data_IF_826295136584
#
_entry.id   IF_826295136584
#
_cell.length_a   1.000
_cell.length_b   1.000
_cell.length_c   1.000
_cell.angle_alpha   90.00
_cell.angle_beta   90.00
_cell.angle_gamma   90.00
#
_symmetry.space_group_name_H-M   'P 1'
#
loop_
_entity.id
_entity.type
_entity.pdbx_description
1 polymer ?
#
# COMPACT_ATOMS: atom_id res chain seq x y z
N UNK A 1 -7.54 15.82 44.93
CA UNK A 1 -7.52 14.56 43.86
C UNK A 1 -7.91 15.30 42.56
N UNK A 2 -6.89 15.31 41.11
CA UNK A 2 -7.51 15.33 39.89
C UNK A 2 -7.86 14.33 39.57
N UNK A 3 -9.16 14.38 38.98
CA UNK A 3 -9.98 13.49 38.60
C UNK A 3 -9.86 13.57 37.17
N UNK A 4 -10.03 11.72 36.21
CA UNK A 4 -9.79 11.56 34.80
C UNK A 4 -10.25 12.94 34.04
N UNK A 5 -11.72 13.15 33.80
CA UNK A 5 -12.07 13.96 33.79
C UNK A 5 -11.73 15.76 33.47
N UNK A 6 -11.49 15.74 34.86
CA UNK A 6 -10.83 17.51 34.74
C UNK A 6 -9.02 17.63 34.41
N UNK A 7 -8.30 16.34 33.90
CA UNK A 7 -6.91 16.05 33.24
C UNK A 7 -7.55 15.55 31.50
N UNK A 8 -8.45 15.30 31.20
CA UNK A 8 -8.90 15.23 30.07
C UNK A 8 -9.53 16.90 29.39
N UNK A 9 -10.11 17.09 30.37
CA UNK A 9 -10.29 19.17 30.17
C UNK A 9 -9.04 20.05 30.09
N UNK A 10 -8.00 19.40 31.12
CA UNK A 10 -6.83 20.23 30.70
C UNK A 10 -5.98 20.00 29.49
N UNK A 11 -5.96 18.69 29.11
CA UNK A 11 -5.29 18.37 27.93
C UNK A 11 -6.27 19.05 26.12
N UNK A 12 -7.46 19.04 26.45
CA UNK A 12 -8.23 19.76 25.27
C UNK A 12 -8.05 21.01 25.14
N UNK A 13 -8.36 22.13 26.61
CA UNK A 13 -8.29 23.21 26.67
C UNK A 13 -6.96 23.60 26.70
N UNK A 14 -5.69 23.09 26.38
CA UNK A 14 -4.36 23.28 25.84
C UNK A 14 -4.30 23.82 24.40
N UNK A 15 -3.99 25.21 24.39
CA UNK A 15 -4.27 26.24 23.27
C UNK A 15 -2.71 26.06 22.42
N UNK A 16 -1.45 25.17 22.76
CA UNK A 16 -0.66 24.79 22.29
C UNK A 16 -0.43 23.61 22.24
N UNK A 17 0.90 22.81 21.38
CA UNK A 17 1.20 22.04 21.28
C UNK A 17 1.91 21.25 22.36
N UNK A 18 3.08 21.74 22.65
CA UNK A 18 3.75 21.67 23.87
C UNK A 18 2.99 22.08 25.34
N UNK A 19 2.21 22.37 25.57
CA UNK A 19 0.80 22.42 26.97
C UNK A 19 0.69 21.36 26.99
N UNK A 20 0.33 20.86 25.98
CA UNK A 20 -0.66 20.04 25.21
C UNK A 20 0.37 18.58 25.76
N UNK A 21 1.12 18.34 25.17
CA UNK A 21 1.95 16.93 25.52
C UNK A 21 2.53 17.18 27.09
N UNK A 22 2.89 18.58 27.79
CA UNK A 22 2.71 18.73 28.81
C UNK A 22 2.00 18.35 29.77
N UNK A 23 0.55 18.38 29.63
CA UNK A 23 -0.60 17.71 30.26
C UNK A 23 -0.52 16.73 30.14
N UNK A 24 -0.37 15.91 29.14
CA UNK A 24 -0.18 14.13 28.53
C UNK A 24 0.45 13.80 29.61
N UNK A 25 2.07 14.08 29.53
CA UNK A 25 3.08 13.74 30.23
C UNK A 25 2.91 13.72 32.05
N UNK A 26 1.89 14.51 32.05
CA UNK A 26 1.63 14.38 33.81
C UNK A 26 0.65 13.10 34.02
N UNK A 27 -0.11 12.38 32.97
CA UNK A 27 -1.11 11.74 33.15
C UNK A 27 -0.66 10.36 33.75
N UNK A 28 0.48 9.95 33.94
CA UNK A 28 1.21 8.91 34.61
C UNK A 28 1.29 9.07 36.43
N UNK A 29 1.83 10.62 36.34
CA UNK A 29 1.94 11.10 37.70
C UNK A 29 0.26 11.20 38.37
N UNK A 30 -0.84 11.86 37.78
CA UNK A 30 -2.16 11.79 38.07
C UNK A 30 -3.04 10.61 38.43
N UNK A 31 -2.46 9.77 37.74
CA UNK A 31 -4.01 8.78 38.13
C UNK A 31 -2.95 7.72 38.07
N UNK A 32 -3.83 6.45 38.07
CA UNK A 32 -3.28 5.19 38.70
C UNK A 32 -3.31 4.33 37.21
N UNK A 33 -2.81 3.50 37.13
CA UNK A 33 -2.56 2.48 36.10
C UNK A 33 -3.92 1.82 34.89
N UNK A 34 -4.85 1.49 35.66
CA UNK A 34 -5.82 1.46 35.44
C UNK A 34 -6.99 2.05 34.86
N UNK A 35 -6.49 3.91 35.06
CA UNK A 35 -7.55 4.78 34.40
C UNK A 35 -6.89 5.23 33.38
N UNK A 36 -5.20 4.78 32.80
CA UNK A 36 -4.62 5.47 32.14
C UNK A 36 -5.00 4.90 30.42
N UNK A 37 -5.93 3.81 30.19
CA UNK A 37 -6.33 3.87 29.38
C UNK A 37 -7.51 4.33 28.45
N UNK A 38 -8.72 4.51 30.09
CA UNK A 38 -9.88 5.38 29.70
C UNK A 38 -9.13 6.57 29.33
N UNK A 39 -8.38 7.46 29.93
CA UNK A 39 -7.90 9.02 29.49
C UNK A 39 -7.39 9.31 28.43
N UNK A 40 -6.65 8.31 27.93
CA UNK A 40 -6.15 8.36 26.72
C UNK A 40 -7.13 8.15 25.81
N UNK A 41 -7.96 6.97 25.72
CA UNK A 41 -8.86 7.11 24.93
C UNK A 41 -10.20 8.09 24.36
N UNK A 42 -10.45 8.73 25.72
CA UNK A 42 -11.61 10.15 25.67
C UNK A 42 -10.69 11.18 24.84
N UNK A 43 -9.06 11.31 25.09
CA UNK A 43 -8.64 12.51 24.74
C UNK A 43 -8.63 12.29 22.97
N UNK A 44 -8.21 10.65 22.96
CA UNK A 44 -7.77 10.56 21.11
C UNK A 44 -9.26 10.96 20.34
N UNK A 45 -10.54 9.81 21.26
CA UNK A 45 -11.90 10.42 20.64
C UNK A 45 -12.06 11.68 20.36
N UNK A 46 -11.42 12.85 21.43
CA UNK A 46 -12.67 14.26 21.35
C UNK A 46 -11.55 15.22 20.59
N UNK A 47 -10.03 15.09 20.49
CA UNK A 47 -9.37 15.48 20.11
C UNK A 47 -8.99 14.92 18.40
N UNK A 48 -8.56 13.77 18.18
CA UNK A 48 -7.40 13.33 17.19
C UNK A 48 -8.83 12.61 15.69
N UNK A 49 -9.46 11.76 16.34
CA UNK A 49 -10.63 11.09 15.81
C UNK A 49 -11.43 12.05 14.61
N UNK A 50 -11.89 13.11 15.11
CA UNK A 50 -12.44 14.46 13.85
C UNK A 50 -11.39 14.81 12.64
N UNK A 51 -9.78 14.62 13.19
CA UNK A 51 -8.90 14.81 11.77
C UNK A 51 -8.45 13.38 11.30
N UNK A 52 -9.25 12.65 11.59
CA UNK A 52 -8.58 11.23 10.70
C UNK A 52 -9.64 11.50 9.36
N UNK A 53 -9.18 11.45 8.26
CA UNK A 53 -9.11 11.61 6.56
C UNK A 53 -10.06 10.16 6.58
N UNK A 54 -11.03 10.05 5.83
CA UNK A 54 -12.27 8.89 5.09
C UNK A 54 -10.61 8.65 4.12
N UNK A 55 -9.90 8.11 3.78
CA UNK A 55 -9.40 7.51 3.00
C UNK A 55 -9.83 6.52 2.28
N UNK A 56 -11.03 5.49 2.71
CA UNK A 56 -11.18 4.43 1.99
C UNK A 56 -11.93 5.05 0.66
N UNK A 57 -12.15 6.48 1.36
CA UNK A 57 -13.23 7.43 -0.15
C UNK A 57 -11.96 7.57 -1.58
N UNK A 58 -10.52 7.19 -1.19
CA UNK A 58 -9.70 7.58 -2.25
C UNK A 58 -8.60 6.03 -2.86
N UNK A 59 -8.34 6.11 -3.96
CA UNK A 59 -7.32 4.76 -4.40
C UNK A 59 -6.17 5.88 -4.92
N UNK A 60 -4.65 5.67 -4.73
CA UNK A 60 -4.09 6.14 -5.10
C UNK A 60 -4.21 6.29 -6.83
N UNK A 61 -3.71 7.03 -7.55
CA UNK A 61 -3.81 7.68 -9.00
C UNK A 61 -3.02 6.35 -9.38
N UNK A 62 -3.35 5.10 -10.55
CA UNK A 62 -2.57 4.41 -11.03
C UNK A 62 -2.51 4.13 -12.35
N UNK A 63 -1.71 5.08 -13.50
CA UNK A 63 -2.29 4.87 -14.91
C UNK A 63 -2.25 4.16 -15.35
N UNK A 64 -1.59 2.39 -14.83
CA UNK A 64 -1.71 1.27 -15.17
C UNK A 64 -3.33 0.79 -15.35
N UNK A 65 -4.13 0.96 -14.12
CA UNK A 65 -5.06 0.79 -13.71
C UNK A 65 -6.94 1.28 -14.63
N UNK A 66 -6.38 2.16 -15.18
CA UNK A 66 -7.08 3.04 -15.73
C UNK A 66 -7.85 3.03 -16.89
N UNK A 67 -9.11 3.50 -17.30
CA UNK A 67 -9.70 2.99 -18.31
C UNK A 67 -8.62 3.16 -19.73
N UNK A 68 -8.47 4.72 -19.99
CA UNK A 68 -7.30 4.67 -21.52
C UNK A 68 -6.37 3.80 -21.49
N UNK A 69 -5.44 3.20 -20.43
CA UNK A 69 -4.60 2.48 -20.73
C UNK A 69 -5.17 0.98 -20.82
N UNK A 70 -5.88 0.74 -20.39
CA UNK A 70 -6.70 -0.34 -20.83
C UNK A 70 -7.31 -0.45 -21.83
N UNK A 71 -7.98 0.41 -22.38
CA UNK A 71 -8.77 0.60 -24.10
C UNK A 71 -7.25 0.97 -25.41
N UNK A 72 -6.17 1.43 -24.64
CA UNK A 72 -5.20 1.46 -25.60
C UNK A 72 -4.56 -0.05 -26.09
N UNK A 73 -4.14 -1.30 -24.86
CA UNK A 73 -3.75 -2.13 -24.63
C UNK A 73 -5.19 -3.04 -25.72
N UNK A 74 -6.37 -2.79 -25.53
CA UNK A 74 -7.15 -3.79 -25.97
C UNK A 74 -7.43 -3.40 -27.50
N UNK A 75 -7.29 -2.23 -27.97
CA UNK A 75 -7.93 -1.62 -29.00
C UNK A 75 -6.58 -2.54 -29.95
N UNK A 76 -5.66 -2.40 -29.35
CA UNK A 76 -4.10 -3.42 -30.21
C UNK A 76 -4.25 -4.80 -30.41
N UNK A 77 -4.43 -5.36 -29.52
CA UNK A 77 -5.03 -6.93 -28.83
C UNK A 77 -6.14 -7.07 -29.86
N UNK A 78 -7.58 -6.22 -30.19
CA UNK A 78 -8.44 -6.89 -30.76
C UNK A 78 -8.26 -6.54 -32.28
N UNK A 79 -7.21 -5.31 -32.65
CA UNK A 79 -7.15 -5.57 -34.09
C UNK A 79 -6.24 -6.14 -34.60
N UNK A 80 -5.20 -6.74 -33.77
CA UNK A 80 -4.28 -7.50 -33.98
C UNK A 80 -4.81 -9.07 -34.48
N UNK A 81 -5.96 -9.00 -33.23
CA UNK A 81 -6.51 -10.58 -33.43
C UNK A 81 -7.67 -10.71 -34.65
N UNK A 82 -8.32 -9.69 -35.18
CA UNK A 82 -9.69 -8.90 -36.02
C UNK A 82 -10.44 -9.87 -35.17
N UNK A 83 -10.37 -8.66 -34.78
CA UNK A 83 -11.91 -9.52 -33.29
C UNK A 83 -11.65 -10.51 -33.09
N UNK A 84 -10.71 -10.93 -32.47
CA UNK A 84 -10.39 -12.38 -31.92
C UNK A 84 -11.11 -13.77 -32.76
N UNK A 85 -10.67 -13.28 -34.11
CA UNK A 85 -11.12 -14.28 -35.24
C UNK A 85 -9.03 -14.86 -35.46
N UNK A 86 -8.42 -14.34 -35.26
CA UNK A 86 -7.31 -14.87 -35.64
C UNK A 86 -6.59 -15.05 -34.35
N UNK A 87 -6.63 -16.04 -33.32
CA UNK A 87 -6.26 -16.41 -32.28
C UNK A 87 -5.60 -17.74 -32.29
N UNK A 88 -5.39 -18.48 -33.16
CA UNK A 88 -4.35 -19.74 -32.91
C UNK A 88 -3.04 -19.16 -32.16
N UNK A 89 -2.15 -20.84 -31.80
CA UNK A 89 -1.38 -20.29 -30.50
C UNK A 89 0.12 -19.45 -31.52
N UNK A 90 0.60 -20.13 -32.47
CA UNK A 90 1.43 -18.69 -33.21
C UNK A 90 0.83 -17.20 -33.36
N UNK A 91 -0.32 -17.18 -33.64
CA UNK A 91 -0.32 -15.56 -33.85
C UNK A 91 -0.49 -14.88 -32.42
N UNK A 92 -1.24 -15.44 -31.58
CA UNK A 92 -0.95 -14.86 -30.07
C UNK A 92 0.99 -14.56 -29.52
N UNK A 93 1.46 -15.57 -29.93
CA UNK A 93 2.62 -15.80 -29.56
C UNK A 93 3.42 -14.40 -30.05
N UNK A 94 3.09 -14.64 -31.46
CA UNK A 94 3.89 -13.47 -32.34
C UNK A 94 3.05 -12.29 -31.92
N UNK A 95 1.92 -11.42 -31.41
CA UNK A 95 1.45 -10.88 -30.88
C UNK A 95 2.27 -10.61 -29.34
N UNK A 96 2.30 -11.24 -28.79
CA UNK A 96 2.86 -11.24 -27.82
C UNK A 96 4.19 -10.61 -27.75
N UNK A 97 5.28 -10.98 -28.44
CA UNK A 97 6.48 -10.65 -29.15
C UNK A 97 6.67 -9.49 -29.65
N UNK A 98 5.63 -8.76 -30.55
CA UNK A 98 5.46 -7.15 -31.33
C UNK A 98 4.71 -6.40 -29.93
N UNK A 99 3.97 -6.92 -29.42
CA UNK A 99 3.22 -5.83 -28.30
C UNK A 99 2.99 -6.76 -27.11
N UNK A 100 4.56 -6.59 -25.88
CA UNK A 100 3.93 -7.74 -24.64
C UNK A 100 3.03 -7.02 -24.23
N UNK A 101 2.76 -6.02 -23.79
CA UNK A 101 1.23 -5.30 -23.19
C UNK A 101 -0.26 -6.01 -23.50
N UNK A 102 -0.29 -6.75 -24.57
CA UNK A 102 -1.65 -7.29 -24.95
C UNK A 102 -1.92 -8.21 -24.37
N UNK A 103 -0.49 -8.65 -23.74
CA UNK A 103 -0.46 -10.31 -22.68
C UNK A 103 -1.67 -9.38 -21.39
N UNK A 104 -1.77 -8.05 -21.46
CA UNK A 104 -2.91 -7.64 -20.06
C UNK A 104 -4.45 -8.27 -20.47
N UNK A 105 -4.53 -8.27 -21.92
CA UNK A 105 -6.03 -8.04 -22.28
C UNK A 105 -6.18 -9.90 -22.36
N UNK A 106 -5.56 -10.97 -22.70
CA UNK A 106 -5.58 -12.31 -22.88
C UNK A 106 -5.77 -12.54 -21.21
N UNK A 107 -4.77 -12.21 -20.33
CA UNK A 107 -4.99 -12.36 -19.31
C UNK A 107 -6.01 -12.00 -18.90
N UNK A 108 -6.54 -11.23 -18.79
CA UNK A 108 -8.10 -10.65 -18.33
C UNK A 108 -9.22 -11.55 -18.98
N UNK A 109 -8.92 -12.10 -20.15
CA UNK A 109 -9.76 -13.15 -20.86
C UNK A 109 -9.64 -14.79 -19.94
N UNK A 110 -8.93 -14.89 -19.48
CA UNK A 110 -8.30 -16.04 -18.69
C UNK A 110 -9.24 -16.10 -17.32
N UNK A 111 -9.13 -14.37 -16.83
CA UNK A 111 -9.65 -14.30 -15.34
C UNK A 111 -8.87 -15.07 -14.96
N UNK A 112 -7.29 -14.63 -14.82
CA UNK A 112 -6.45 -15.07 -13.76
C UNK A 112 -5.61 -14.32 -13.62
N UNK A 113 -5.22 -13.92 -11.75
CA UNK A 113 -4.46 -13.13 -11.60
C UNK A 113 -3.21 -13.60 -12.12
N UNK A 114 -1.72 -12.77 -12.07
CA UNK A 114 -0.77 -12.55 -12.59
C UNK A 114 0.13 -13.77 -11.81
N UNK A 115 0.26 -13.92 -10.24
CA UNK A 115 0.29 -14.87 -9.58
C UNK A 115 -0.09 -16.53 -9.81
N UNK A 116 -1.21 -16.22 -10.70
CA UNK A 116 -1.84 -17.51 -11.15
C UNK A 116 -1.82 -18.16 -12.70
N UNK A 117 -1.09 -16.92 -13.49
CA UNK A 117 -0.86 -17.44 -14.88
C UNK A 117 0.15 -17.98 -14.55
N UNK A 118 1.36 -17.15 -14.13
CA UNK A 118 2.80 -17.87 -13.90
C UNK A 118 2.79 -19.50 -13.65
N UNK A 119 2.28 -20.01 -12.52
CA UNK A 119 2.42 -21.68 -12.04
C UNK A 119 1.19 -22.51 -13.56
N UNK A 120 0.29 -21.44 -13.75
CA UNK A 120 0.08 -21.87 -15.55
C UNK A 120 0.61 -22.56 -16.19
N UNK A 121 1.06 -21.60 -16.54
CA UNK A 121 2.47 -21.45 -18.00
C UNK A 121 3.79 -22.64 -17.03
N UNK A 122 3.58 -23.01 -15.93
CA UNK A 122 4.62 -24.27 -15.91
C UNK A 122 4.10 -25.81 -16.55
N UNK A 123 2.84 -25.66 -16.24
CA UNK A 123 2.21 -26.88 -16.67
C UNK A 123 2.04 -27.00 -18.31
N UNK A 124 1.90 -26.31 -18.88
CA UNK A 124 2.12 -25.86 -20.53
C UNK A 124 3.77 -26.01 -20.75
N UNK A 125 4.90 -25.40 -19.70
CA UNK A 125 6.32 -25.82 -20.26
C UNK A 125 6.63 -27.39 -20.13
N UNK A 126 5.78 -27.95 -19.06
CA UNK A 126 5.79 -29.60 -18.84
C UNK A 126 5.62 -30.36 -20.40
N UNK A 127 4.40 -30.19 -20.28
CA UNK A 127 3.60 -30.59 -21.92
C UNK A 127 4.33 -30.33 -22.82
N UNK A 128 4.98 -29.73 -23.24
CA UNK A 128 5.41 -29.36 -24.21
C UNK A 128 7.11 -30.06 -24.46
N UNK A 129 7.23 -30.51 -23.47
CA UNK A 129 8.68 -31.43 -23.58
C UNK A 129 10.27 -30.87 -24.28
N UNK A 130 10.42 -30.20 -24.83
CA UNK A 130 10.88 -29.12 -24.89
C UNK A 130 12.39 -28.47 -25.00
N UNK A 131 12.33 -28.51 -23.12
CA UNK A 131 13.12 -27.86 -22.49
C UNK A 131 12.51 -26.35 -21.37
N UNK A 132 11.28 -25.98 -22.51
CA UNK A 132 10.70 -24.50 -22.11
C UNK A 132 11.07 -24.55 -21.02
N UNK A 133 10.57 -23.17 -20.08
CA UNK A 133 10.73 -22.58 -18.59
C UNK A 133 9.61 -22.12 -18.64
N UNK A 134 9.04 -22.03 -17.07
CA UNK A 134 7.85 -21.38 -16.65
C UNK A 134 8.37 -19.78 -16.83
N UNK A 135 7.14 -19.37 -17.23
CA UNK A 135 7.29 -17.32 -17.22
C UNK A 135 6.89 -17.09 -15.83
N UNK A 136 7.78 -16.07 -15.11
CA UNK A 136 7.80 -15.42 -13.65
C UNK A 136 6.83 -14.56 -13.50
N UNK A 137 5.87 -14.09 -12.36
CA UNK A 137 4.64 -13.71 -12.33
C UNK A 137 5.70 -12.41 -12.67
N UNK A 138 6.55 -11.83 -12.35
CA UNK A 138 7.69 -10.27 -12.41
C UNK A 138 7.99 -10.44 -13.92
N UNK A 139 7.99 -11.33 -14.63
CA UNK A 139 7.93 -11.15 -15.99
C UNK A 139 6.44 -10.35 -16.53
N UNK A 140 5.59 -11.27 -16.28
CA UNK A 140 4.03 -10.64 -16.90
C UNK A 140 3.99 -9.85 -16.09
N UNK A 141 3.87 -9.01 -14.92
CA UNK A 141 4.13 -7.75 -14.42
C UNK A 141 4.51 -6.68 -15.44
N UNK A 142 5.91 -6.78 -15.45
CA UNK A 142 7.05 -6.12 -16.81
C UNK A 142 6.72 -5.96 -18.45
N UNK A 143 6.06 -7.33 -18.71
CA UNK A 143 5.28 -7.42 -19.57
C UNK A 143 3.68 -6.37 -20.22
N UNK A 144 3.21 -6.53 -18.93
CA UNK A 144 1.79 -5.92 -18.97
C UNK A 144 2.12 -4.25 -18.79
N UNK A 145 3.04 -3.61 -17.72
CA UNK A 145 3.08 -2.25 -17.11
C UNK A 145 3.94 -1.61 -17.92
N UNK A 146 4.77 -2.06 -18.55
CA UNK A 146 6.31 -1.54 -19.15
C UNK A 146 6.61 -1.79 -20.45
N UNK A 147 5.58 -3.09 -20.97
CA UNK A 147 5.86 -3.56 -22.65
C UNK A 147 7.48 -4.67 -22.58
N UNK A 148 7.75 -5.02 -21.34
CA UNK A 148 8.99 -5.57 -20.71
C UNK A 148 8.85 -6.69 -22.19
N UNK A 149 10.21 -6.91 -22.70
CA UNK A 149 10.57 -8.01 -23.61
C UNK A 149 10.21 -9.19 -23.36
N UNK A 150 9.30 -9.98 -24.68
CA UNK A 150 9.10 -11.39 -23.96
C UNK A 150 9.69 -12.16 -25.08
N UNK A 151 10.49 -13.16 -24.56
CA UNK A 151 11.31 -14.36 -25.92
C UNK A 151 10.71 -15.22 -26.63
N UNK A 152 10.87 -15.19 -27.63
CA UNK A 152 9.90 -15.98 -28.36
C UNK A 152 9.79 -17.41 -27.93
N UNK A 153 10.61 -18.30 -26.75
CA UNK A 153 9.94 -19.04 -26.30
C UNK A 153 9.35 -18.65 -25.36
N UNK A 154 9.27 -17.80 -24.32
CA UNK A 154 8.52 -17.32 -23.14
C UNK A 154 6.86 -16.88 -23.90
N UNK A 155 6.66 -15.99 -25.24
CA UNK A 155 5.74 -16.00 -25.79
C UNK A 155 4.78 -17.43 -26.60
N UNK A 156 5.25 -18.42 -26.81
CA UNK A 156 4.71 -19.51 -27.17
C UNK A 156 4.20 -20.17 -25.53
N UNK A 157 4.85 -20.30 -24.96
CA UNK A 157 4.52 -21.11 -23.50
C UNK A 157 3.25 -19.91 -22.90
N UNK A 158 2.92 -18.68 -23.30
CA UNK A 158 2.22 -18.38 -22.80
C UNK A 158 1.40 -17.96 -23.71
N UNK A 159 1.29 -17.96 -24.98
CA UNK A 159 -0.01 -18.21 -26.01
C UNK A 159 -0.54 -19.63 -25.78
N UNK A 160 0.56 -20.76 -25.56
CA UNK A 160 -0.43 -22.19 -25.27
C UNK A 160 -1.30 -22.28 -24.47
N UNK A 161 -0.42 -21.21 -23.11
CA UNK A 161 -1.04 -21.39 -21.56
C UNK A 161 -2.56 -20.93 -21.80
N UNK A 162 -2.70 -19.91 -22.33
CA UNK A 162 -4.04 -18.25 -22.50
C UNK A 162 -4.57 -19.24 -23.67
N UNK A 163 -4.34 -20.09 -25.17
CA UNK A 163 -5.25 -20.97 -25.74
C UNK A 163 -5.95 -22.02 -24.90
N UNK A 164 -5.08 -22.72 -24.32
CA UNK A 164 -5.36 -24.14 -23.21
C UNK A 164 -6.66 -23.47 -22.33
N UNK A 165 -6.19 -22.41 -21.66
CA UNK A 165 -7.24 -21.95 -20.31
C UNK A 165 -8.43 -21.46 -21.10
N UNK A 166 -8.56 -20.78 -22.29
CA UNK A 166 -10.05 -20.54 -23.12
C UNK A 166 -10.69 -21.14 -23.56
N UNK A 167 -10.07 -22.27 -24.02
CA UNK A 167 -10.45 -24.00 -24.34
C UNK A 167 -11.22 -24.62 -23.49
N UNK A 168 -10.55 -24.23 -22.13
CA UNK A 168 -11.20 -25.00 -20.92
C UNK A 168 -9.91 -26.94 -20.76
N UNK A 169 -9.10 -26.52 -21.67
CA UNK A 169 -8.33 -27.45 -21.83
C UNK A 169 -7.31 -28.29 -20.95
N UNK A 170 -6.75 -27.21 -20.68
CA UNK A 170 -5.56 -27.02 -19.30
C UNK A 170 -5.53 -28.13 -18.04
N UNK A 171 -6.52 -27.63 -17.42
CA UNK A 171 -6.70 -28.49 -16.62
C UNK A 171 -8.08 -29.47 -16.17
N UNK A 172 -8.51 -30.35 -15.82
CA UNK A 172 -9.45 -31.30 -15.81
C UNK A 172 -10.65 -30.97 -15.00
N UNK A 173 -12.02 -31.11 -14.63
CA UNK A 173 -12.93 -30.49 -14.19
C UNK A 173 -13.04 -30.50 -12.94
N UNK A 174 -13.95 -29.74 -12.75
CA UNK A 174 -13.23 -28.96 -11.01
C UNK A 174 -14.39 -30.36 -9.86
N UNK A 175 -13.47 -30.61 -9.10
CA UNK A 175 -14.28 -31.06 -7.95
C UNK A 175 -15.88 -30.80 -7.75
N UNK A 176 -16.64 -32.38 -7.06
CA UNK A 176 -18.01 -31.64 -7.23
C UNK A 176 -18.16 -30.15 -5.50
N UNK A 177 -18.49 -29.35 -5.86
CA UNK A 177 -18.99 -27.81 -4.92
C UNK A 177 -17.68 -27.25 -6.01
N UNK A 178 -16.82 -27.46 -6.74
CA UNK A 178 -16.12 -26.09 -7.22
C UNK A 178 -16.66 -25.97 -8.56
N UNK A 179 -16.51 -24.67 -9.12
CA UNK A 179 -16.86 -24.25 -10.01
C UNK A 179 -15.52 -23.80 -10.97
N UNK A 180 -15.24 -24.18 -12.37
CA UNK A 180 -14.20 -23.84 -13.22
C UNK A 180 -13.89 -21.88 -12.90
N UNK A 181 -12.91 -21.48 -13.10
CA UNK A 181 -12.82 -19.90 -13.26
C UNK A 181 -12.96 -19.52 -14.66
N UNK A 182 -12.57 -21.06 -15.86
CA UNK A 182 -13.30 -21.02 -17.02
C UNK A 182 -14.32 -20.98 -17.47
N UNK A 183 -15.50 -21.32 -16.51
CA UNK A 183 -16.84 -21.03 -16.65
C UNK A 183 -17.91 -19.94 -16.59
N UNK A 184 -17.33 -19.15 -17.20
CA UNK A 184 -17.39 -17.62 -17.12
C UNK A 184 -18.15 -17.15 -18.52
N UNK A 185 -18.91 -16.34 -18.58
CA UNK A 185 -19.87 -16.00 -19.50
C UNK A 185 -18.89 -15.61 -21.00
N UNK A 186 -17.92 -15.11 -20.73
CA UNK A 186 -16.63 -15.01 -22.26
C UNK A 186 -16.20 -16.31 -22.61
N UNK A 187 -15.79 -17.13 -21.48
CA UNK A 187 -15.15 -18.46 -22.00
C UNK A 187 -15.79 -19.59 -21.75
N UNK A 188 -16.90 -19.67 -21.26
CA UNK A 188 -17.76 -21.45 -20.94
C UNK A 188 -17.48 -21.76 -22.28
N UNK A 189 -17.83 -21.20 -23.63
CA UNK A 189 -17.81 -21.61 -24.91
C UNK A 189 -16.74 -21.51 -26.06
N UNK A 190 -15.27 -21.53 -24.97
CA UNK A 190 -14.21 -20.80 -25.24
C UNK A 190 -13.86 -19.55 -26.19
N UNK A 191 -13.14 -18.98 -27.26
CA UNK A 191 -12.59 -18.64 -28.31
C UNK A 191 -14.28 -17.80 -28.90
N UNK A 192 -15.31 -19.10 -29.17
CA UNK A 192 -16.33 -18.66 -29.92
C UNK A 192 -17.11 -18.01 -28.99
N UNK A 193 -17.47 -17.75 -27.73
CA UNK A 193 -17.41 -16.89 -26.16
C UNK A 193 -16.97 -15.59 -26.79
N UNK A 194 -15.65 -15.22 -26.49
CA UNK A 194 -15.05 -14.28 -26.86
C UNK A 194 -15.42 -13.31 -27.82
N UNK A 195 -15.34 -13.91 -29.23
CA UNK A 195 -16.06 -13.40 -30.28
C UNK A 195 -17.19 -12.49 -30.09
N UNK A 196 -17.91 -13.63 -29.65
CA UNK A 196 -19.67 -13.25 -29.65
C UNK A 196 -19.95 -12.20 -28.72
N UNK A 197 -19.05 -12.27 -27.81
CA UNK A 197 -19.03 -11.24 -26.89
C UNK A 197 -18.84 -9.46 -27.32
N UNK A 198 -17.18 -9.72 -28.03
CA UNK A 198 -16.51 -8.70 -28.59
C UNK A 198 -17.20 -8.13 -29.87
N UNK A 199 -18.48 -8.56 -30.13
CA UNK A 199 -19.05 -8.00 -31.41
C UNK A 199 -20.14 -7.62 -31.42
N UNK A 200 -21.20 -8.35 -30.43
CA UNK A 200 -22.34 -8.45 -30.02
C UNK A 200 -22.79 -7.31 -29.15
N UNK A 201 -22.21 -5.97 -29.37
CA UNK A 201 -22.78 -4.74 -29.03
C UNK A 201 -22.66 -4.96 -27.52
N UNK A 202 -22.19 -5.95 -26.40
CA UNK A 202 -21.69 -5.55 -25.50
C UNK A 202 -20.11 -4.49 -25.64
N UNK A 203 -19.91 -3.91 -24.69
CA UNK A 203 -18.76 -2.99 -24.67
C UNK A 203 -17.52 -4.32 -23.93
N UNK A 204 -16.78 -4.66 -24.35
CA UNK A 204 -16.30 -5.95 -24.31
C UNK A 204 -15.03 -5.72 -23.22
N UNK A 205 -14.51 -4.58 -23.87
CA UNK A 205 -13.30 -3.56 -23.22
C UNK A 205 -13.61 -3.01 -21.90
N UNK A 206 -14.61 -2.69 -21.83
CA UNK A 206 -15.07 -2.11 -20.34
C UNK A 206 -15.84 -3.52 -19.49
N UNK A 207 -15.82 -4.54 -19.88
CA UNK A 207 -16.10 -5.84 -19.37
C UNK A 207 -14.93 -6.12 -18.73
N UNK A 208 -14.01 -6.29 -19.74
CA UNK A 208 -12.05 -7.14 -19.37
C UNK A 208 -11.65 -5.57 -18.44
N UNK A 209 -11.91 -4.32 -18.43
CA UNK A 209 -11.69 -3.03 -17.52
C UNK A 209 -12.03 -3.44 -16.57
N UNK A 210 -13.31 -3.95 -16.03
CA UNK A 210 -13.92 -4.43 -14.69
C UNK A 210 -13.50 -4.96 -13.97
N UNK A 211 -12.99 -6.22 -15.01
CA UNK A 211 -12.51 -7.54 -14.45
C UNK A 211 -10.96 -6.94 -14.16
N UNK A 212 -10.50 -6.24 -14.52
CA UNK A 212 -9.01 -5.68 -14.48
C UNK A 212 -9.08 -4.81 -13.35
N UNK A 213 -10.28 -3.95 -13.08
CA UNK A 213 -10.26 -2.91 -12.23
C UNK A 213 -11.44 -3.10 -11.28
N UNK A 214 -12.30 -3.72 -11.58
CA UNK A 214 -13.60 -3.93 -10.48
C UNK A 214 -13.87 -5.07 -9.51
N UNK A 215 -13.48 -6.46 -10.27
CA UNK A 215 -12.75 -6.94 -9.23
C UNK A 215 -11.61 -6.87 -8.29
N UNK A 216 -11.14 -5.99 -8.66
CA UNK A 216 -9.73 -5.42 -8.41
C UNK A 216 -10.09 -3.82 -7.51
N UNK A 217 -11.71 -3.62 -6.86
CA UNK A 217 -11.71 -2.70 -5.79
C UNK A 217 -10.45 -2.90 -5.00
N UNK A 218 -10.63 -4.38 -4.69
CA UNK A 218 -9.90 -5.24 -3.47
C UNK A 218 -8.41 -5.24 -4.19
N UNK A 219 -8.26 -5.29 -5.22
CA UNK A 219 -6.88 -5.68 -5.63
C UNK A 219 -6.04 -4.70 -6.01
N UNK A 220 -6.46 -3.37 -6.32
CA UNK A 220 -5.74 -1.98 -6.33
C UNK A 220 -5.77 -1.58 -5.29
N UNK A 221 -6.30 -1.51 -4.30
CA UNK A 221 -6.68 -1.31 -2.80
C UNK A 221 -5.04 -2.33 -2.43
N UNK A 222 -5.09 -3.83 -2.57
CA UNK A 222 -4.12 -4.08 -1.75
C UNK A 222 -2.84 -4.19 -2.69
N UNK A 223 -3.03 -3.60 -3.78
CA UNK A 223 -1.59 -3.22 -4.84
C UNK A 223 -0.87 -2.19 -4.41
N UNK A 224 -2.18 -0.70 -4.08
CA UNK A 224 -1.45 0.01 -3.55
C UNK A 224 -1.45 0.54 -2.04
N UNK A 225 -1.78 -0.68 -1.44
CA UNK A 225 -1.57 -0.41 0.20
C UNK A 225 -0.55 0.37 0.42
N UNK A 226 0.80 -0.44 -0.27
CA UNK A 226 2.53 0.25 -0.10
C UNK A 226 2.25 1.75 -0.21
N UNK A 227 2.09 2.02 -1.84
CA UNK A 227 1.69 3.54 -1.85
C UNK A 227 1.36 4.29 -0.92
N UNK A 228 0.17 4.15 -0.16
CA UNK A 228 -0.27 4.65 0.40
C UNK A 228 0.45 5.08 1.78
N UNK A 229 1.55 4.17 2.49
CA UNK A 229 2.29 4.18 3.17
C UNK A 229 3.34 5.53 2.48
N UNK A 230 4.04 5.01 1.53
CA UNK A 230 4.53 6.08 0.71
C UNK A 230 4.22 7.05 0.94
N UNK A 231 2.83 7.72 0.15
CA UNK A 231 2.27 8.98 0.23
C UNK A 231 2.02 9.59 1.43
N UNK A 232 2.21 8.95 2.55
CA UNK A 232 1.95 9.50 3.85
C UNK A 232 3.43 9.99 4.55
N UNK A 233 4.35 9.13 4.14
CA UNK A 233 6.03 9.61 4.33
C UNK A 233 6.56 10.27 3.42
N UNK A 234 5.87 10.31 1.94
CA UNK A 234 6.39 11.63 1.09
C UNK A 234 5.83 12.49 1.71
N UNK A 235 4.65 12.96 2.27
CA UNK A 235 4.12 14.29 2.65
C UNK A 235 5.14 14.98 3.58
N UNK A 236 5.57 13.66 4.88
CA UNK A 236 6.83 13.95 5.96
C UNK A 236 7.57 14.61 5.03
N UNK A 237 8.51 14.31 4.18
CA UNK A 237 9.45 14.38 3.57
C UNK A 237 8.89 15.67 3.07
N UNK A 238 7.95 16.13 2.03
CA UNK A 238 7.99 17.11 1.51
C UNK A 238 7.90 18.59 2.66
N UNK A 239 7.06 18.20 3.92
CA UNK A 239 7.37 19.05 4.71
C UNK A 239 8.45 19.58 5.62
N UNK A 240 9.52 18.47 5.65
CA UNK A 240 11.20 18.53 6.09
C UNK A 240 11.67 19.22 4.92
N UNK A 241 11.52 18.83 3.71
CA UNK A 241 12.55 19.98 2.71
C UNK A 241 12.29 21.50 2.62
N UNK A 242 10.84 21.56 2.41
CA UNK A 242 10.33 22.45 2.76
C UNK A 242 10.90 23.66 3.53
N UNK A 243 11.12 22.89 4.55
CA UNK A 243 11.20 23.64 6.31
C UNK A 243 12.71 24.01 6.43
N UNK A 244 13.53 23.02 5.42
CA UNK A 244 14.90 22.56 5.66
C UNK A 244 15.38 22.14 7.07
N UNK A 245 14.56 21.17 7.69
CA UNK A 245 14.78 20.05 8.37
C UNK A 245 15.67 19.14 8.21
N UNK A 246 16.85 18.89 9.25
CA UNK A 246 17.80 18.00 8.91
C UNK A 246 17.26 16.35 9.53
N UNK A 247 16.74 15.40 8.15
CA UNK A 247 16.62 14.38 8.79
C UNK A 247 17.35 13.01 7.79
N UNK A 248 16.72 12.19 8.06
CA UNK A 248 17.05 10.37 7.28
C UNK A 248 15.79 9.61 7.31
N UNK A 249 15.28 10.10 6.22
CA UNK A 249 14.22 8.48 5.83
C UNK A 249 14.83 7.14 5.69
N UNK A 250 14.35 6.36 6.96
CA UNK A 250 14.77 4.87 6.50
C UNK A 250 14.30 3.95 5.22
N UNK A 251 15.45 3.58 4.80
CA UNK A 251 15.27 2.61 3.98
C UNK A 251 15.83 1.35 3.84
N UNK A 252 15.97 0.36 3.24
CA UNK A 252 16.10 -1.20 3.32
C UNK A 252 17.76 -0.79 3.20
N UNK A 253 18.71 0.01 2.77
CA UNK A 253 20.15 0.20 2.60
C UNK A 253 20.88 1.19 3.61
N UNK A 254 20.13 1.68 4.57
CA UNK A 254 20.17 2.56 5.70
C UNK A 254 20.13 2.88 7.00
N UNK A 255 19.73 1.53 7.35
CA UNK A 255 19.15 0.74 8.38
C UNK A 255 20.23 1.18 9.88
N UNK A 256 21.39 0.44 8.92
CA UNK A 256 23.02 0.43 10.03
C UNK A 256 23.18 1.75 10.06
N UNK A 257 23.13 2.63 8.98
CA UNK A 257 23.92 3.77 9.53
C UNK A 257 23.02 4.62 10.50
N UNK A 258 21.61 4.72 10.82
CA UNK A 258 21.12 5.31 11.42
C UNK A 258 21.34 4.50 13.23
N UNK A 259 21.33 3.52 13.21
CA UNK A 259 22.05 2.71 14.67
C UNK A 259 23.76 3.13 14.38
N UNK A 260 24.38 2.99 13.77
CA UNK A 260 25.40 3.68 13.87
C UNK A 260 25.75 5.07 14.06
N UNK A 261 24.80 5.71 13.32
CA UNK A 261 24.98 7.27 13.53
C UNK A 261 24.09 7.64 15.24
N UNK A 262 23.12 7.83 15.56
CA UNK A 262 22.60 7.83 16.29
C UNK A 262 22.06 7.12 17.47
N UNK A 263 22.80 5.58 17.70
CA UNK A 263 22.90 4.82 18.49
C UNK A 263 21.34 4.36 18.65
N UNK A 264 20.54 3.91 17.34
CA UNK A 264 18.95 3.65 17.11
C UNK A 264 19.08 1.92 17.03
N UNK A 265 18.65 1.63 18.04
CA UNK A 265 18.71 -0.35 17.74
C UNK A 265 17.59 -0.74 17.23
N UNK A 266 16.26 -0.57 18.01
CA UNK A 266 14.93 -1.16 17.60
C UNK A 266 14.92 -0.77 16.18
N UNK A 267 14.77 -2.64 16.06
CA UNK A 267 14.10 -3.43 14.42
C UNK A 267 13.02 -3.58 14.21
N UNK A 268 12.49 -2.82 13.12
CA UNK A 268 12.78 -2.36 12.18
C UNK A 268 13.20 -0.48 12.92
N UNK A 269 14.01 -0.01 12.37
CA UNK A 269 14.54 1.30 12.35
C UNK A 269 12.93 2.19 11.86
N UNK A 270 12.66 3.16 13.28
CA UNK A 270 11.44 4.33 12.39
C UNK A 270 11.86 5.13 11.18
N UNK A 271 10.65 5.18 10.73
CA UNK A 271 10.32 5.80 9.49
C UNK A 271 11.18 6.85 9.30
N UNK A 272 11.57 7.95 9.93
CA UNK A 272 12.49 8.83 9.77
C UNK A 272 13.11 9.24 11.44
N UNK A 273 14.07 9.57 11.52
CA UNK A 273 14.58 10.23 12.67
C UNK A 273 15.25 11.91 11.77
N UNK A 274 15.16 12.99 12.85
CA UNK A 274 15.52 14.27 12.72
C UNK A 274 16.38 14.57 13.90
N UNK A 275 17.30 15.18 13.41
CA UNK A 275 18.62 15.72 14.47
C UNK A 275 19.04 17.12 14.41
N UNK A 276 19.69 17.67 15.09
CA UNK A 276 20.01 18.87 14.89
C UNK A 276 21.46 19.70 14.28
N UNK A 277 22.01 20.50 13.86
CA UNK A 277 23.21 21.08 13.83
C UNK A 277 24.72 20.36 14.36
N UNK A 278 24.11 20.03 15.35
CA UNK A 278 25.21 19.21 16.30
C UNK A 278 25.23 17.28 15.79
N UNK A 279 24.89 17.15 14.70
CA UNK A 279 24.62 15.65 14.21
C UNK A 279 23.80 14.75 15.77
N UNK A 280 22.81 15.75 16.36
CA UNK A 280 22.71 14.87 17.55
C UNK A 280 21.47 14.72 17.50
N UNK A 281 20.54 13.45 17.66
CA UNK A 281 19.13 13.15 17.32
C UNK A 281 18.18 13.51 18.66
N UNK A 282 17.02 14.33 18.15
CA UNK A 282 16.09 15.19 18.22
C UNK A 282 14.81 14.50 18.21
N UNK A 283 14.40 13.95 17.63
CA UNK A 283 13.05 13.05 16.99
C UNK A 283 13.22 11.41 16.55
N UNK A 284 11.83 10.63 16.80
CA UNK A 284 12.05 9.56 15.75
C UNK A 284 10.52 10.05 15.37
N UNK A 285 10.36 9.32 14.62
CA UNK A 285 8.75 9.57 13.80
C UNK A 285 8.36 8.04 13.11
N UNK A 286 7.39 7.36 13.10
CA UNK A 286 7.07 6.66 12.07
C UNK A 286 5.52 6.86 11.68
N UNK A 287 4.92 6.17 10.43
CA UNK A 287 4.21 6.86 9.84
C UNK A 287 3.55 5.52 9.80
N UNK A 288 2.29 5.33 9.91
CA UNK A 288 0.95 4.20 10.07
C UNK A 288 -0.51 4.77 9.40
N UNK A 289 -0.61 3.90 7.85
CA UNK A 289 -1.82 3.81 7.65
C UNK A 289 -3.01 2.76 8.22
N UNK A 290 -3.75 3.22 8.78
CA UNK A 290 -4.54 1.45 9.03
C UNK A 290 -5.92 2.21 8.41
N UNK A 291 -7.31 1.56 8.01
CA UNK A 291 -8.70 1.51 7.23
C UNK A 291 -9.62 0.91 8.51
N UNK A 292 -9.06 -0.23 8.99
CA UNK A 292 -9.75 -1.14 10.08
C UNK A 292 -8.59 -1.24 11.14
N UNK A 293 -10.03 -1.25 12.49
CA UNK A 293 -9.57 -1.51 14.36
C UNK A 293 -8.71 -2.68 14.44
N UNK A 294 -8.70 -3.83 13.41
CA UNK A 294 -7.72 -4.99 13.69
C UNK A 294 -6.14 -4.58 13.41
N UNK A 295 -6.17 -4.30 12.26
CA UNK A 295 -4.99 -3.66 11.60
C UNK A 295 -4.20 -2.21 12.38
N UNK A 296 -4.91 -1.14 13.08
CA UNK A 296 -4.64 -0.53 13.87
C UNK A 296 -4.13 -0.68 15.03
N UNK A 297 -4.95 -1.97 15.58
CA UNK A 297 -4.37 -2.69 16.67
C UNK A 297 -3.03 -3.24 16.78
N UNK A 298 -2.68 -3.65 15.58
CA UNK A 298 -1.58 -4.69 15.09
C UNK A 298 -0.08 -3.80 15.05
N UNK A 299 -0.39 -2.38 14.40
CA UNK A 299 0.24 -1.37 14.13
C UNK A 299 0.47 -0.43 15.80
N UNK A 300 -0.45 -0.47 16.63
CA UNK A 300 -0.02 0.44 17.43
C UNK A 300 0.96 0.03 18.32
N UNK A 301 1.10 -1.42 18.49
CA UNK A 301 2.11 -1.86 19.30
C UNK A 301 3.80 -1.47 18.82
N UNK A 302 3.83 -0.61 17.52
CA UNK A 302 5.56 -0.37 17.38
C UNK A 302 5.76 0.89 17.72
N UNK A 303 4.93 1.68 18.48
CA UNK A 303 4.99 3.38 19.21
C UNK A 303 5.39 3.28 20.47
N UNK A 304 5.30 1.67 21.18
CA UNK A 304 5.83 1.16 22.35
C UNK A 304 7.09 0.54 22.64
N UNK A 305 7.49 0.10 21.04
CA UNK A 305 8.61 -0.47 21.39
C UNK A 305 9.94 1.09 20.77
N UNK A 306 9.38 1.90 20.35
CA UNK A 306 9.50 3.15 19.98
C UNK A 306 10.11 3.91 21.33
N UNK A 307 9.20 4.03 22.18
CA UNK A 307 9.13 4.78 23.14
C UNK A 307 10.52 4.29 24.08
N UNK A 308 10.33 3.06 24.11
CA UNK A 308 11.28 2.49 24.76
C UNK A 308 12.62 2.83 24.33
N UNK A 309 12.97 3.03 23.26
CA UNK A 309 14.14 3.39 22.66
C UNK A 309 14.78 4.93 23.13
N UNK A 310 13.52 5.27 22.86
CA UNK A 310 13.83 7.10 23.13
C UNK A 310 13.78 7.34 24.48
N UNK A 311 13.16 6.72 25.26
CA UNK A 311 13.53 6.54 27.26
C UNK A 311 14.86 6.03 26.89
N UNK A 312 15.56 4.82 26.34
CA UNK A 312 17.33 4.29 26.38
C UNK A 312 17.66 5.52 25.65
N UNK A 313 17.59 6.80 24.55
CA UNK A 313 18.46 7.26 24.10
C UNK A 313 18.10 8.94 24.85
N UNK A 314 17.88 9.14 26.35
CA UNK A 314 17.95 9.76 27.00
C UNK A 314 16.33 10.83 26.62
N UNK A 315 15.80 10.27 26.85
CA UNK A 315 13.87 11.19 26.13
C UNK A 315 13.59 11.54 24.84
N UNK A 316 14.56 10.71 23.82
CA UNK A 316 13.71 11.58 22.37
C UNK A 316 12.61 11.29 22.34
N UNK A 317 11.81 12.49 21.70
CA UNK A 317 10.49 12.12 21.55
C UNK A 317 10.28 11.12 20.51
N UNK A 318 9.09 10.32 20.52
CA UNK A 318 8.40 10.25 19.43
C UNK A 318 7.59 10.65 18.97
N UNK A 319 7.64 10.32 18.01
CA UNK A 319 6.08 11.23 16.73
C UNK A 319 5.45 10.39 16.05
N UNK A 320 4.47 10.48 16.12
CA UNK A 320 3.28 9.44 15.07
C UNK A 320 2.62 10.00 14.20
N UNK A 321 2.33 10.03 12.79
CA UNK A 321 2.14 10.51 11.19
C UNK A 321 1.20 9.48 11.07
N UNK A 322 -0.16 9.49 11.42
CA UNK A 322 -1.28 8.56 10.97
C UNK A 322 -2.55 8.61 9.91
N UNK A 323 -2.62 7.91 9.02
CA UNK A 323 -3.86 7.44 8.05
C UNK A 323 -4.63 6.39 8.10
N UNK A 324 -6.01 6.69 7.47
CA UNK A 324 -6.95 6.16 7.37
C UNK A 324 -8.18 5.90 8.99
N UNK A 325 -8.89 5.62 8.55
CA UNK A 325 -10.18 5.22 9.74
C UNK A 325 -10.47 4.28 10.69
N UNK A 326 -9.30 3.69 10.61
CA UNK A 326 -9.24 1.93 11.44
C UNK A 326 -8.97 2.94 13.02
N UNK A 327 -7.81 4.26 12.93
CA UNK A 327 -7.52 4.23 14.19
C UNK A 327 -8.80 5.33 14.98
N UNK A 328 -9.87 5.53 14.20
CA UNK A 328 -11.17 5.54 15.69
C UNK A 328 -11.47 4.75 16.44
N UNK A 329 -10.87 3.55 16.25
CA UNK A 329 -11.12 2.57 17.50
C UNK A 329 -10.05 2.93 18.58
N UNK A 330 -10.72 4.16 19.48
CA UNK A 330 -9.60 4.25 20.33
C UNK A 330 -9.08 3.61 21.73
N UNK A 331 -9.21 2.22 22.28
CA UNK A 331 -9.42 2.22 23.17
C UNK A 331 -7.89 1.26 23.59
N UNK A 332 -7.81 0.88 22.46
CA UNK A 332 -6.47 -0.40 22.35
C UNK A 332 -5.76 -0.08 20.92
N UNK A 333 -5.99 1.02 20.12
CA UNK A 333 -5.66 1.60 18.91
C UNK A 333 -4.71 3.02 18.98
N UNK A 334 -5.28 3.96 18.82
CA UNK A 334 -5.43 5.81 19.11
C UNK A 334 -4.67 5.81 20.30
N UNK A 335 -5.65 5.93 21.47
CA UNK A 335 -4.84 6.06 22.88
C UNK A 335 -3.90 5.70 23.41
N UNK A 336 -3.44 4.09 23.11
CA UNK A 336 -1.96 3.76 22.68
C UNK A 336 -1.20 4.50 22.68
N UNK A 337 -1.57 4.58 20.66
CA UNK A 337 -0.46 6.01 20.39
C UNK A 337 -0.03 6.75 21.10
N UNK A 338 -1.09 7.26 21.90
CA UNK A 338 -1.35 9.21 22.40
C UNK A 338 -0.27 8.17 23.69
N UNK A 339 -0.52 7.46 24.19
CA UNK A 339 0.17 7.38 25.60
C UNK A 339 1.83 7.24 25.02
N UNK A 340 2.24 6.38 24.11
CA UNK A 340 3.37 6.00 23.57
C UNK A 340 4.25 7.41 22.78
N UNK A 341 3.88 8.22 22.80
CA UNK A 341 4.22 9.88 22.05
C UNK A 341 3.79 10.94 22.74
N UNK A 342 3.49 10.78 23.80
CA UNK A 342 2.90 11.90 24.94
C UNK A 342 2.11 12.68 23.87
N UNK A 343 1.32 12.26 22.68
CA UNK A 343 0.23 12.77 22.26
C UNK A 343 0.75 13.44 20.79
N UNK A 344 2.09 13.56 20.62
CA UNK A 344 2.42 14.12 18.82
C UNK A 344 2.31 13.01 18.00
N UNK A 345 0.63 13.03 17.92
CA UNK A 345 0.01 12.12 16.70
C UNK A 345 -0.38 13.24 15.95
N UNK A 346 0.01 13.15 14.88
CA UNK A 346 -0.42 14.07 12.99
C UNK A 346 -1.21 13.15 12.06
N UNK A 347 -1.75 13.86 11.34
CA UNK A 347 -2.62 13.45 10.36
C UNK A 347 -2.10 14.15 9.19
N UNK A 348 -2.91 13.65 7.75
CA UNK A 348 -2.12 14.71 6.97
C UNK A 348 -2.45 15.83 7.17
N UNK A 349 -4.45 16.25 7.31
CA UNK A 349 -4.77 17.58 7.38
C UNK A 349 -3.95 18.16 8.62
N UNK A 350 -3.09 17.52 9.64
CA UNK A 350 -2.58 18.48 11.09
C UNK A 350 -1.15 18.42 10.77
N UNK A 351 -0.59 17.94 9.53
CA UNK A 351 0.54 17.53 9.66
C UNK A 351 1.85 18.82 9.53
N UNK A 352 1.38 19.87 8.93
CA UNK A 352 1.94 21.24 9.41
C UNK A 352 2.22 21.56 10.98
N UNK A 353 0.73 21.17 11.43
CA UNK A 353 0.92 21.56 12.98
C UNK A 353 2.26 21.26 13.65
N UNK A 354 2.64 19.90 12.82
CA UNK A 354 4.05 19.41 13.36
C UNK A 354 4.80 20.35 13.87
N UNK A 355 5.03 21.27 12.83
CA UNK A 355 6.40 22.09 12.80
C UNK A 355 6.08 23.05 14.29
N UNK A 356 5.47 23.01 14.80
CA UNK A 356 4.97 23.78 16.04
C UNK A 356 5.19 23.53 17.50
N UNK A 357 5.53 21.93 17.02
CA UNK A 357 5.80 21.14 18.96
C UNK A 357 6.91 20.92 19.00
N UNK A 358 8.17 20.85 20.56
CA UNK A 358 9.23 20.18 20.17
C UNK A 358 9.80 18.76 19.45
N UNK A 359 10.64 18.60 18.78
CA UNK A 359 11.53 19.27 18.99
C UNK A 359 11.91 20.54 17.23
N UNK A 360 10.80 20.15 16.60
CA UNK A 360 10.64 21.00 15.19
C UNK A 360 11.18 22.04 15.20
N UNK A 361 10.23 23.35 15.92
CA UNK A 361 10.45 24.77 16.26
C UNK A 361 12.18 24.94 15.76
N UNK A 362 13.20 24.25 16.56
CA UNK A 362 14.09 24.34 16.82
C UNK A 362 15.30 23.76 15.50
N UNK A 363 14.77 23.18 14.88
CA UNK A 363 15.15 22.43 13.36
C UNK A 363 15.05 23.03 12.13
N UNK A 364 14.17 23.67 12.20
CA UNK A 364 13.42 24.62 10.89
C UNK A 364 14.94 25.71 10.47
N UNK A 365 14.69 25.68 9.13
CA UNK A 365 16.11 26.26 7.85
C UNK A 365 17.43 26.24 8.41
N UNK A 366 17.48 24.72 9.17
CA UNK A 366 19.54 24.30 9.64
C UNK A 366 19.59 23.81 8.06
N UNK A 367 19.37 23.56 7.02
CA UNK A 367 19.52 22.82 6.06
C UNK A 367 19.82 24.09 4.80
N UNK A 368 19.30 24.88 5.11
CA UNK A 368 19.62 26.32 4.40
C UNK A 368 21.04 26.59 4.18
N UNK A 369 21.86 25.68 2.86
CA UNK A 369 22.85 26.62 1.79
C UNK A 369 23.40 25.57 1.53
N UNK A 370 23.05 25.28 0.31
CA UNK A 370 24.10 24.45 -0.71
C UNK A 370 23.35 24.96 -2.19
#
# INVERSE_FOLDING_TARGET
MTTPESTIAAVLAADTWDKRVGEIRLIPERHGTAQHSGIFAAIARERYVPQLAADFAYVPHVPFYDEPHFEHVYSAAYDATEGFTKVAVGDIAALLQQNPQTLLVFRTITGLLKNELAPATAVVAEELADGSQKVSSSTIDGAEKRGGRISAEQARVLAHTIDKLVRRELYTDAALGWHSKQEKFDTRDGWDGVRTLASEGVPYSSYLHQRHFGGPFNQVTNATTSNRGDLLEDAVQQLFDENGIPYIRTGAHNQGDIATRFGVTVTPAPDFVVFDASDTLRGMLECKVANDGGTARDKANRFQSLQGEGKRLGGVPVIGVLGGTGWARVNDTLGSVLQHTDGRVFTVETLDEMLTVNPFPQLIGLVHDM
#
